data_IF_861436444314
#
_entry.id   IF_861436444314
#
_cell.length_a   1.000
_cell.length_b   1.000
_cell.length_c   1.000
_cell.angle_alpha   90.00
_cell.angle_beta   90.00
_cell.angle_gamma   90.00
#
_symmetry.space_group_name_H-M   'P 1'
#
loop_
_entity.id
_entity.type
_entity.pdbx_description
1 polymer ?
#
# COMPACT_ATOMS: atom_id res chain seq x y z
N UNK A 1 -17.53 15.57 26.46
CA UNK A 1 -16.04 14.68 26.46
C UNK A 1 -15.77 15.08 24.73
N UNK A 2 -14.93 15.96 25.05
CA UNK A 2 -13.61 16.33 23.74
C UNK A 2 -12.91 15.46 23.35
N UNK A 3 -13.13 13.99 22.20
CA UNK A 3 -12.49 13.21 21.94
C UNK A 3 -11.83 13.93 20.82
N UNK A 4 -10.49 14.03 21.34
CA UNK A 4 -9.31 14.84 20.03
C UNK A 4 -8.94 14.11 19.04
N UNK A 5 -8.91 14.14 18.18
CA UNK A 5 -8.59 13.24 17.28
C UNK A 5 -7.33 13.27 17.18
N UNK A 6 -6.69 12.06 17.88
CA UNK A 6 -5.27 11.73 18.11
C UNK A 6 -4.17 12.05 16.60
N UNK A 7 -5.35 11.46 15.35
CA UNK A 7 -4.54 11.91 13.96
C UNK A 7 -5.73 12.26 13.22
N UNK A 8 -5.22 13.28 12.52
CA UNK A 8 -6.23 13.60 11.59
C UNK A 8 -5.48 14.04 9.62
N UNK A 9 -6.48 13.13 9.31
CA UNK A 9 -6.37 13.14 7.87
C UNK A 9 -6.21 14.66 7.12
N UNK A 10 -5.41 14.86 6.49
CA UNK A 10 -5.81 16.05 5.72
C UNK A 10 -5.55 16.21 3.89
N UNK A 11 -5.24 15.36 3.88
CA UNK A 11 -5.66 14.54 1.97
C UNK A 11 -5.76 12.97 2.36
N UNK A 12 -6.67 13.25 1.12
CA UNK A 12 -6.97 11.24 0.73
C UNK A 12 -7.01 11.73 -0.61
N UNK A 13 -6.47 10.78 -1.41
CA UNK A 13 -6.66 10.56 -2.57
C UNK A 13 -5.98 9.49 -3.89
N UNK A 14 -6.59 8.74 -4.74
CA UNK A 14 -6.10 7.88 -5.54
C UNK A 14 -4.77 8.08 -6.62
N UNK A 15 -4.07 7.40 -5.86
CA UNK A 15 -2.64 7.09 -7.25
C UNK A 15 -2.92 6.12 -8.23
N UNK A 16 -2.84 6.43 -9.29
CA UNK A 16 -2.77 5.90 -10.23
C UNK A 16 -1.20 5.69 -11.18
N UNK A 17 -1.38 4.70 -11.86
CA UNK A 17 0.14 4.47 -12.48
C UNK A 17 0.55 5.12 -13.30
N UNK A 18 1.79 5.69 -13.32
CA UNK A 18 2.28 6.90 -13.83
C UNK A 18 2.43 7.08 -15.65
N UNK A 19 2.37 5.36 -15.86
CA UNK A 19 2.63 5.02 -17.53
C UNK A 19 1.12 4.11 -17.49
N UNK A 20 0.73 4.11 -18.89
CA UNK A 20 -0.53 2.98 -19.29
C UNK A 20 0.11 1.45 -18.86
N UNK A 21 -0.71 0.74 -17.85
CA UNK A 21 -0.56 -0.29 -17.52
C UNK A 21 -1.64 -1.37 -18.83
N UNK A 22 -0.29 -2.77 -18.86
CA UNK A 22 -1.77 -3.99 -19.54
C UNK A 22 -3.12 -4.18 -18.85
N UNK A 23 -4.17 -4.44 -19.84
CA UNK A 23 -4.85 -4.23 -19.17
C UNK A 23 -5.28 -6.09 -19.45
N UNK A 24 -5.00 -6.67 -18.89
CA UNK A 24 -4.49 -8.62 -18.91
C UNK A 24 -5.36 -8.48 -17.13
N UNK A 25 -6.38 -10.07 -17.92
CA UNK A 25 -6.48 -10.99 -16.58
C UNK A 25 -5.77 -11.39 -15.91
N UNK A 26 -5.28 -11.22 -14.79
CA UNK A 26 -4.98 -11.89 -14.27
C UNK A 26 -5.40 -13.15 -13.27
N UNK A 27 -5.36 -14.57 -13.12
CA UNK A 27 -6.27 -15.57 -12.51
C UNK A 27 -5.32 -15.41 -11.06
N UNK A 28 -6.21 -15.70 -10.44
CA UNK A 28 -5.71 -16.12 -8.69
C UNK A 28 -5.32 -17.55 -8.93
N UNK A 29 -4.44 -17.61 -8.08
CA UNK A 29 -4.13 -19.15 -7.49
C UNK A 29 -4.78 -19.82 -6.77
N UNK A 30 -4.61 -21.01 -6.81
CA UNK A 30 -5.45 -21.69 -5.53
C UNK A 30 -5.26 -20.98 -3.89
N UNK A 31 -4.08 -20.85 -3.78
CA UNK A 31 -3.18 -20.51 -2.78
C UNK A 31 -3.27 -18.48 -2.59
N UNK A 32 -3.79 -17.94 -3.77
CA UNK A 32 -4.41 -16.56 -3.61
C UNK A 32 -6.16 -16.68 -3.55
N UNK A 33 -6.52 -17.58 -3.59
CA UNK A 33 -7.91 -17.72 -3.47
C UNK A 33 -8.05 -18.19 -1.43
N UNK A 34 -6.90 -19.30 -1.22
CA UNK A 34 -7.38 -19.47 0.27
C UNK A 34 -6.99 -18.35 0.90
N UNK A 35 -6.02 -17.47 0.23
CA UNK A 35 -5.77 -16.39 0.98
C UNK A 35 -6.51 -15.21 1.07
N UNK A 36 -7.54 -14.98 -0.13
CA UNK A 36 -8.00 -13.90 0.06
C UNK A 36 -9.36 -13.64 0.95
N UNK A 37 -9.63 -15.07 1.69
CA UNK A 37 -10.58 -14.85 2.85
C UNK A 37 -10.18 -13.95 4.34
N UNK A 38 -8.60 -13.95 4.09
CA UNK A 38 -7.85 -13.72 4.97
C UNK A 38 -7.57 -11.94 5.26
N UNK A 39 -8.42 -11.27 4.20
CA UNK A 39 -8.89 -9.71 4.55
C UNK A 39 -7.16 -9.38 4.35
N UNK A 40 -7.50 -8.24 4.98
CA UNK A 40 -5.75 -7.45 4.89
C UNK A 40 -5.19 -7.57 6.33
N UNK A 41 -3.69 -7.60 5.84
CA UNK A 41 -2.70 -7.56 6.49
C UNK A 41 -1.98 -6.24 6.28
N UNK A 42 -2.20 -5.75 7.61
CA UNK A 42 -1.88 -4.16 8.02
C UNK A 42 -0.11 -4.71 8.61
N UNK A 43 0.55 -3.19 7.98
CA UNK A 43 1.56 -3.17 8.19
C UNK A 43 1.70 -1.44 8.68
N UNK A 44 2.91 -1.11 9.34
CA UNK A 44 2.96 0.44 10.60
C UNK A 44 4.45 0.27 10.75
N UNK A 45 5.25 1.37 9.78
CA UNK A 45 6.87 1.13 9.60
C UNK A 45 6.73 3.24 10.18
N UNK A 46 7.97 3.02 11.47
CA UNK A 46 7.99 4.67 11.94
C UNK A 46 9.22 4.73 11.56
N UNK A 47 9.44 6.61 11.44
CA UNK A 47 10.86 6.47 11.14
C UNK A 47 11.05 8.31 11.96
N UNK A 48 11.73 8.20 11.96
CA UNK A 48 12.59 8.97 12.96
C UNK A 48 13.24 10.18 12.23
N UNK A 49 12.93 10.80 12.05
CA UNK A 49 14.16 12.35 11.71
C UNK A 49 15.40 12.41 12.84
N UNK A 50 16.40 12.26 11.54
CA UNK A 50 17.65 12.27 12.33
C UNK A 50 18.20 14.39 12.47
N UNK A 51 18.58 14.50 14.16
CA UNK A 51 18.91 15.77 14.09
C UNK A 51 19.62 16.42 13.34
N UNK A 52 20.28 16.91 13.38
CA UNK A 52 21.23 18.13 12.41
C UNK A 52 20.66 17.86 11.15
N UNK A 53 19.82 17.07 10.15
CA UNK A 53 20.18 17.44 9.08
C UNK A 53 18.40 18.15 8.43
N UNK A 54 18.92 18.74 7.94
CA UNK A 54 17.96 20.10 7.26
C UNK A 54 17.71 19.71 6.07
N UNK A 55 17.01 18.45 5.70
CA UNK A 55 16.43 17.82 4.73
C UNK A 55 14.82 18.31 4.46
N UNK A 56 15.23 19.19 3.94
CA UNK A 56 13.44 19.73 3.85
C UNK A 56 12.26 18.61 3.01
N UNK A 57 12.94 18.19 2.33
CA UNK A 57 12.03 16.78 1.60
C UNK A 57 11.88 15.44 2.62
N UNK A 58 12.14 15.75 4.05
CA UNK A 58 11.63 14.36 4.27
C UNK A 58 10.29 13.92 4.78
N UNK A 59 10.33 12.63 3.78
CA UNK A 59 8.57 12.20 3.58
C UNK A 59 7.90 13.21 2.66
N UNK A 60 8.51 13.95 1.32
CA UNK A 60 7.68 14.83 0.74
C UNK A 60 6.55 14.33 0.07
N UNK A 61 5.58 14.11 0.68
CA UNK A 61 3.97 13.96 -0.09
C UNK A 61 3.83 13.74 -1.48
N UNK A 62 4.49 14.65 -2.32
CA UNK A 62 4.64 14.86 -3.92
C UNK A 62 5.38 13.75 -4.83
N UNK A 63 6.84 13.69 -3.36
CA UNK A 63 7.62 12.65 -4.10
C UNK A 63 7.06 11.54 -3.60
N UNK A 64 6.34 10.94 -2.72
CA UNK A 64 6.13 9.66 -2.75
C UNK A 64 5.19 9.27 -3.49
N UNK A 65 4.07 10.16 -3.57
CA UNK A 65 2.54 10.04 -4.53
C UNK A 65 3.48 9.69 -6.13
N UNK A 66 4.32 10.57 -6.58
CA UNK A 66 4.66 10.42 -7.75
C UNK A 66 5.37 9.25 -8.13
N UNK A 67 6.30 8.85 -6.86
CA UNK A 67 7.15 7.59 -6.86
C UNK A 67 6.55 6.15 -6.97
N UNK A 68 5.19 6.36 -5.82
CA UNK A 68 4.40 5.06 -6.41
C UNK A 68 3.50 5.11 -7.42
N UNK A 69 3.14 6.05 -8.03
CA UNK A 69 2.37 6.19 -9.66
C UNK A 69 3.85 5.60 -10.18
N UNK A 70 5.00 5.49 -9.83
CA UNK A 70 6.23 4.66 -10.94
C UNK A 70 6.51 3.09 -10.52
N UNK A 71 6.14 3.16 -9.26
CA UNK A 71 6.00 1.74 -9.29
C UNK A 71 4.92 0.80 -9.27
N UNK A 72 3.82 1.16 -9.30
CA UNK A 72 2.47 0.83 -9.70
C UNK A 72 2.33 0.75 -11.31
N UNK A 73 2.97 0.82 -12.04
CA UNK A 73 3.57 0.09 -13.84
C UNK A 73 3.78 -1.17 -13.55
N UNK A 74 4.75 -1.14 -12.49
CA UNK A 74 5.11 -2.59 -12.26
C UNK A 74 4.19 -3.28 -11.62
N UNK A 75 3.54 -2.91 -10.45
CA UNK A 75 2.40 -3.77 -10.03
C UNK A 75 0.89 -3.52 -9.96
N UNK A 76 0.96 -3.51 -11.41
CA UNK A 76 -0.31 -3.44 -12.14
C UNK A 76 -1.15 -4.51 -11.85
N UNK A 77 -2.41 -4.34 -11.05
CA UNK A 77 -3.46 -5.41 -10.91
C UNK A 77 -3.82 -5.00 -11.89
N UNK A 78 -3.73 -7.07 -12.37
CA UNK A 78 -5.25 -7.44 -13.48
C UNK A 78 -6.66 -6.78 -13.77
N UNK A 79 -7.34 -6.56 -14.70
CA UNK A 79 -8.58 -6.73 -14.82
C UNK A 79 -9.02 -8.01 -14.20
N UNK A 80 -10.16 -8.12 -13.78
CA UNK A 80 -11.07 -9.20 -13.42
C UNK A 80 -11.41 -10.41 -14.80
N UNK A 81 -11.51 -11.48 -15.13
CA UNK A 81 -12.49 -12.01 -16.78
C UNK A 81 -13.22 -11.30 -16.66
N UNK A 82 -13.92 -11.62 -18.20
CA UNK A 82 -15.64 -11.17 -18.11
C UNK A 82 -15.93 -12.24 -18.59
N UNK A 83 -16.99 -12.36 -17.82
CA UNK A 83 -18.06 -14.06 -17.81
C UNK A 83 -17.79 -14.84 -16.70
N UNK A 84 -18.62 -15.38 -15.63
CA UNK A 84 -18.79 -16.55 -14.86
C UNK A 84 -19.08 -16.07 -13.63
N UNK A 85 -19.53 -17.09 -12.66
CA UNK A 85 -20.70 -17.13 -11.44
C UNK A 85 -19.55 -16.73 -10.60
N UNK A 86 -18.43 -16.54 -10.34
CA UNK A 86 -17.50 -15.82 -9.08
C UNK A 86 -17.86 -14.26 -9.58
N UNK A 87 -18.85 -13.85 -9.26
CA UNK A 87 -19.20 -12.37 -9.07
C UNK A 87 -19.20 -11.67 -8.30
N UNK A 88 -18.89 -12.10 -6.90
CA UNK A 88 -18.71 -11.58 -5.52
C UNK A 88 -17.29 -10.93 -5.03
N UNK A 89 -16.71 -11.71 -5.23
CA UNK A 89 -14.91 -11.48 -5.39
C UNK A 89 -14.82 -10.40 -6.40
N UNK A 90 -15.58 -10.54 -7.49
CA UNK A 90 -14.63 -9.60 -8.57
C UNK A 90 -15.43 -7.60 -8.95
N UNK A 91 -16.66 -7.68 -8.51
CA UNK A 91 -16.75 -6.16 -8.51
C UNK A 91 -15.99 -5.59 -7.19
N UNK A 92 -14.97 -6.12 -6.22
CA UNK A 92 -14.28 -5.55 -5.48
C UNK A 92 -13.09 -5.31 -5.72
N UNK A 93 -12.48 -5.13 -6.87
CA UNK A 93 -10.99 -4.89 -7.38
C UNK A 93 -11.28 -3.61 -8.42
N UNK A 94 -11.76 -3.21 -8.08
CA UNK A 94 -12.42 -1.98 -9.82
C UNK A 94 -11.72 -0.73 -9.58
N UNK A 95 -11.05 -0.45 -8.80
CA UNK A 95 -10.54 0.73 -8.45
C UNK A 95 -8.82 0.99 -9.58
N UNK A 96 -8.53 1.46 -10.18
CA UNK A 96 -7.71 1.63 -10.79
C UNK A 96 -6.61 2.87 -10.19
N UNK A 97 -6.49 2.15 -8.82
CA UNK A 97 -5.68 3.45 -7.74
C UNK A 97 -5.05 2.70 -6.71
N UNK A 98 -4.16 3.36 -6.33
CA UNK A 98 -3.93 3.11 -4.72
C UNK A 98 -4.05 4.18 -3.79
N UNK A 99 -4.94 4.11 -2.87
CA UNK A 99 -5.17 4.97 -1.74
C UNK A 99 -4.38 5.60 -0.95
N UNK A 100 -4.45 6.58 -1.06
CA UNK A 100 -3.10 7.22 -0.20
C UNK A 100 -3.53 8.13 1.01
N UNK A 101 -3.49 8.55 2.04
CA UNK A 101 -3.79 9.24 2.65
C UNK A 101 -2.73 10.06 3.66
N UNK A 102 -2.39 11.08 3.50
CA UNK A 102 -1.91 12.15 4.19
C UNK A 102 -2.40 12.49 5.28
N UNK A 103 -1.68 12.56 6.58
CA UNK A 103 -2.59 12.82 8.21
C UNK A 103 -1.20 13.37 9.31
N UNK A 104 -1.90 14.16 10.12
CA UNK A 104 -1.14 14.65 10.77
C UNK A 104 -1.38 14.53 12.36
N UNK A 105 -0.39 14.52 13.54
CA UNK A 105 -1.04 13.72 14.71
C UNK A 105 0.00 14.67 15.84
N UNK A 106 -0.92 15.25 16.86
CA UNK A 106 -0.04 15.80 18.04
C UNK A 106 0.83 15.13 18.91
N UNK A 107 1.11 13.82 18.70
CA UNK A 107 1.37 12.41 19.13
C UNK A 107 2.99 12.49 19.23
N UNK A 108 4.34 11.91 19.53
CA UNK A 108 5.20 11.96 19.21
C UNK A 108 5.55 10.45 19.28
N UNK A 109 6.32 9.94 18.01
CA UNK A 109 6.84 8.43 18.63
C UNK A 109 7.28 7.85 19.60
N UNK A 110 7.95 8.78 20.82
CA UNK A 110 8.39 8.11 21.89
C UNK A 110 6.85 7.88 22.91
N UNK A 111 5.62 8.75 22.37
CA UNK A 111 4.60 7.93 23.38
C UNK A 111 4.22 7.02 22.99
N UNK A 112 5.06 6.04 22.22
CA UNK A 112 4.74 4.62 21.85
C UNK A 112 6.41 3.87 22.40
N UNK A 113 5.73 3.21 23.64
CA UNK A 113 6.97 2.91 24.47
C UNK A 113 7.89 1.61 23.72
N UNK A 114 7.14 0.82 22.93
CA UNK A 114 7.59 -1.12 22.63
C UNK A 114 7.46 -0.88 21.45
N UNK A 115 6.52 0.20 20.52
CA UNK A 115 5.97 0.02 18.85
C UNK A 115 5.75 -1.65 18.75
N UNK A 116 5.33 -2.47 19.55
CA UNK A 116 4.50 -3.30 19.38
C UNK A 116 3.27 -3.65 18.90
N UNK A 117 2.87 -4.42 17.57
CA UNK A 117 1.14 -4.46 17.02
C UNK A 117 0.75 -4.50 17.87
N UNK A 118 -0.39 -3.08 18.15
CA UNK A 118 -1.38 -2.97 19.17
C UNK A 118 -2.90 -2.69 18.30
N UNK A 119 -3.82 -2.97 19.06
CA UNK A 119 -5.09 -2.08 18.19
C UNK A 119 -4.94 -0.59 17.62
N UNK A 120 -4.35 0.01 18.78
CA UNK A 120 -4.38 1.26 18.93
C UNK A 120 -3.42 1.64 17.72
N UNK A 121 -2.31 0.94 17.38
CA UNK A 121 -1.38 1.68 16.11
C UNK A 121 -2.13 1.37 15.02
N UNK A 122 -2.88 0.30 15.13
CA UNK A 122 -3.54 -0.27 13.88
C UNK A 122 -4.36 0.87 13.63
N UNK A 123 -5.52 1.57 15.02
CA UNK A 123 -6.36 2.01 14.32
C UNK A 123 -5.89 3.97 14.12
N UNK A 124 -5.09 4.36 14.92
CA UNK A 124 -4.48 5.39 14.38
C UNK A 124 -3.96 5.36 12.72
N UNK A 125 -3.02 4.70 12.65
CA UNK A 125 -1.99 4.51 11.68
C UNK A 125 -2.21 3.87 10.25
N UNK A 126 -3.39 2.75 10.87
CA UNK A 126 -3.61 1.80 9.44
C UNK A 126 -4.70 2.42 8.54
N UNK A 127 -4.53 2.96 7.60
CA UNK A 127 -5.64 3.01 6.84
C UNK A 127 -6.91 2.53 6.79
N UNK A 128 -8.03 3.49 7.14
CA UNK A 128 -9.49 2.50 6.85
C UNK A 128 -9.67 1.84 5.07
N UNK A 129 -9.90 0.43 4.74
CA UNK A 129 -9.68 0.38 3.58
C UNK A 129 -11.37 0.55 2.85
N UNK A 130 -11.61 1.15 1.78
CA UNK A 130 -12.94 1.03 1.12
C UNK A 130 -13.20 -0.38 0.28
N UNK A 131 -14.29 -0.76 0.27
CA UNK A 131 -14.48 -1.68 -0.22
C UNK A 131 -13.93 -1.55 -2.12
N UNK A 132 -13.31 -2.69 -2.42
CA UNK A 132 -12.47 -2.79 -3.39
C UNK A 132 -10.73 -2.38 -3.93
N UNK A 133 -10.48 -1.99 -2.54
CA UNK A 133 -9.29 -1.55 -2.74
C UNK A 133 -8.18 -2.67 -2.78
N UNK A 134 -6.91 -3.08 -3.06
CA UNK A 134 -6.19 -3.66 -2.84
C UNK A 134 -5.01 -3.56 -1.88
N UNK A 135 -4.63 -2.25 -2.30
CA UNK A 135 -3.62 -1.55 -1.39
C UNK A 135 -4.51 -0.19 -1.30
N UNK A 136 -4.05 0.18 0.59
CA UNK A 136 -4.05 1.63 0.80
C UNK A 136 -2.71 2.17 1.49
N UNK A 137 -2.06 3.19 1.46
CA UNK A 137 -1.47 3.56 2.38
C UNK A 137 -2.07 4.72 3.37
N UNK A 138 -1.05 5.38 4.47
CA UNK A 138 -1.65 6.37 5.02
C UNK A 138 0.01 6.92 5.78
N UNK A 139 0.41 8.12 5.56
CA UNK A 139 1.32 9.25 5.81
C UNK A 139 1.32 9.73 7.39
N UNK A 140 1.49 9.22 8.47
CA UNK A 140 1.16 10.49 9.71
C UNK A 140 2.14 10.85 9.91
N UNK A 141 2.23 12.87 10.12
CA UNK A 141 3.51 13.05 10.26
C UNK A 141 2.77 13.84 11.99
N UNK A 142 4.16 13.33 12.87
CA UNK A 142 4.14 13.59 14.12
C UNK A 142 4.76 14.77 14.62
N UNK A 143 4.27 15.53 15.68
CA UNK A 143 4.73 16.83 16.19
C UNK A 143 6.01 17.04 15.83
N UNK A 144 6.76 15.74 16.43
CA UNK A 144 8.23 15.62 16.59
C UNK A 144 8.98 15.75 15.35
N UNK A 145 8.32 15.89 13.99
CA UNK A 145 8.83 15.58 12.96
C UNK A 145 9.02 14.32 12.15
N UNK A 146 8.79 13.34 13.10
CA UNK A 146 8.89 11.45 12.97
C UNK A 146 7.63 11.51 12.14
N UNK A 147 7.72 10.34 11.67
CA UNK A 147 6.49 9.47 10.51
C UNK A 147 5.90 8.15 11.15
N UNK A 148 4.67 8.49 10.71
CA UNK A 148 4.56 6.79 10.74
C UNK A 148 3.40 6.57 9.32
N UNK A 149 4.18 5.29 8.68
CA UNK A 149 3.51 5.15 7.29
C UNK A 149 3.21 4.12 7.47
N UNK A 150 1.75 3.98 7.98
CA UNK A 150 0.92 2.66 8.11
C UNK A 150 0.49 2.25 6.60
N UNK A 151 0.02 0.58 6.40
CA UNK A 151 -0.29 0.08 4.59
C UNK A 151 -1.12 -0.87 5.41
N UNK A 152 -2.29 -0.89 4.78
CA UNK A 152 -3.11 -2.39 4.60
C UNK A 152 -3.42 -2.92 2.99
N UNK A 153 -2.88 -4.08 2.93
CA UNK A 153 -2.55 -4.77 1.81
C UNK A 153 -3.76 -6.28 1.71
N UNK A 154 -4.62 -6.11 1.07
CA UNK A 154 -5.27 -7.40 0.39
C UNK A 154 -4.53 -8.51 0.68
N UNK A 155 -4.34 -9.44 1.52
CA UNK A 155 -3.64 -10.79 0.99
C UNK A 155 -3.80 -12.16 0.12
N UNK A 156 -5.28 -11.70 0.07
CA UNK A 156 -5.27 -12.65 -1.94
C UNK A 156 -4.51 -12.19 -2.76
N UNK A 157 -4.36 -11.18 -2.89
CA UNK A 157 -3.51 -9.95 -3.86
C UNK A 157 -1.62 -10.35 -3.74
N UNK A 158 -1.38 -10.01 -2.88
CA UNK A 158 0.35 -10.25 -2.30
C UNK A 158 0.57 -11.59 -1.03
N UNK A 159 1.16 -11.67 -1.09
CA UNK A 159 2.03 -12.45 0.05
C UNK A 159 3.18 -11.95 0.40
N UNK A 160 3.72 -11.84 1.42
CA UNK A 160 4.84 -10.84 2.33
C UNK A 160 6.36 -10.09 1.60
N UNK A 161 6.69 -11.57 0.51
CA UNK A 161 7.27 -11.56 -0.22
C UNK A 161 7.19 -10.20 -1.57
N UNK A 162 6.02 -10.63 -2.07
CA UNK A 162 5.33 -9.45 -2.92
C UNK A 162 5.19 -8.17 -2.58
N UNK A 163 4.80 -8.12 -1.49
CA UNK A 163 4.65 -7.11 -0.57
C UNK A 163 6.09 -6.21 -0.01
N UNK A 164 6.98 -7.21 0.48
CA UNK A 164 8.40 -6.17 0.43
C UNK A 164 8.51 -5.71 -0.74
N UNK A 165 8.85 -6.74 -1.85
CA UNK A 165 9.40 -6.15 -3.37
C UNK A 165 8.44 -4.95 -3.52
N UNK A 166 7.43 -4.59 -3.35
CA UNK A 166 6.44 -3.33 -3.84
C UNK A 166 7.58 -2.60 -3.08
N UNK A 167 7.35 -2.42 -1.45
CA UNK A 167 8.05 -1.49 -1.33
C UNK A 167 9.64 -0.99 -0.93
N UNK A 168 9.95 -2.44 -1.58
CA UNK A 168 11.32 -1.43 -2.11
C UNK A 168 11.54 -1.18 -3.54
N UNK A 169 10.55 -1.29 -4.21
CA UNK A 169 10.35 -0.35 -5.70
C UNK A 169 10.19 0.53 -5.36
N UNK A 170 9.13 0.67 -4.76
CA UNK A 170 8.43 2.31 -4.24
C UNK A 170 9.66 3.20 -3.29
N UNK A 171 10.28 2.81 -2.56
CA UNK A 171 11.40 3.61 -2.00
C UNK A 171 12.25 3.94 -2.35
N UNK A 172 12.82 2.99 -4.03
CA UNK A 172 13.75 3.25 -4.80
C UNK A 172 13.36 4.01 -5.95
N UNK A 173 11.97 4.25 -6.22
CA UNK A 173 11.92 5.41 -6.80
C UNK A 173 11.42 6.65 -6.45
N UNK A 174 11.30 6.54 -4.99
CA UNK A 174 11.56 7.64 -4.11
C UNK A 174 12.72 8.48 -3.60
N UNK A 175 13.67 7.69 -3.67
CA UNK A 175 15.13 8.06 -3.51
C UNK A 175 15.52 8.64 -4.78
N UNK A 176 15.54 7.75 -6.27
CA UNK A 176 16.29 7.83 -6.65
C UNK A 176 15.55 8.66 -8.31
N UNK A 177 14.38 8.41 -8.36
CA UNK A 177 13.60 9.02 -9.02
C UNK A 177 13.13 8.27 -10.42
N UNK A 178 13.71 9.01 -11.77
CA UNK A 178 13.81 8.34 -13.08
C UNK A 178 14.91 7.76 -12.91
N UNK A 179 15.89 7.89 -12.33
CA UNK A 179 17.33 6.98 -12.28
C UNK A 179 17.02 5.72 -11.35
N UNK A 180 16.40 5.83 -10.46
CA UNK A 180 15.56 4.29 -10.29
C UNK A 180 15.90 3.18 -10.79
N UNK A 181 16.83 2.15 -10.82
CA UNK A 181 17.36 0.91 -11.12
C UNK A 181 16.41 -0.60 -10.25
N UNK A 182 15.20 -0.56 -11.23
CA UNK A 182 14.09 -1.29 -10.31
C UNK A 182 14.28 -2.71 -11.19
N UNK A 183 13.99 -3.82 -10.78
CA UNK A 183 13.44 -5.16 -10.81
C UNK A 183 12.07 -5.42 -10.77
N UNK A 184 11.35 -5.50 -11.80
CA UNK A 184 10.01 -5.04 -12.02
C UNK A 184 9.48 -6.84 -11.51
N UNK A 185 8.35 -7.04 -11.15
CA UNK A 185 7.83 -8.35 -10.55
C UNK A 185 6.98 -9.27 -12.20
N UNK A 186 7.40 -10.22 -12.04
CA UNK A 186 6.51 -11.24 -12.78
C UNK A 186 5.60 -11.84 -12.70
N UNK A 187 4.82 -11.42 -13.60
CA UNK A 187 3.08 -11.26 -13.89
C UNK A 187 2.56 -12.63 -14.11
N UNK A 188 3.27 -13.99 -14.78
CA UNK A 188 3.08 -15.01 -15.34
C UNK A 188 2.30 -15.91 -13.75
N UNK A 189 1.37 -16.10 -13.32
CA UNK A 189 0.90 -16.64 -12.44
C UNK A 189 0.52 -18.50 -13.07
N UNK A 190 0.75 -18.59 -14.49
CA UNK A 190 0.25 -20.26 -14.48
C UNK A 190 1.25 -21.19 -14.46
N UNK A 191 2.32 -21.11 -13.79
CA UNK A 191 2.95 -22.31 -13.24
C UNK A 191 2.45 -22.59 -11.30
N UNK A 192 1.78 -21.64 -11.12
CA UNK A 192 0.60 -21.87 -10.02
C UNK A 192 -0.40 -22.01 -9.95
N UNK A 193 -1.03 -22.24 -11.09
CA UNK A 193 -2.33 -22.59 -11.67
C UNK A 193 -2.50 -24.69 -11.66
N UNK A 194 -2.73 -24.58 -10.49
CA UNK A 194 -3.29 -26.53 -10.52
C UNK A 194 -4.11 -26.69 -12.35
N UNK A 195 -3.87 -27.29 -13.04
CA UNK A 195 -4.29 -27.50 -14.19
C UNK A 195 -5.99 -28.41 -13.87
N UNK A 196 -6.70 -27.52 -14.38
CA UNK A 196 -7.90 -27.67 -15.08
C UNK A 196 -7.87 -27.16 -16.33
N UNK A 197 -7.45 -28.35 -17.12
CA UNK A 197 -7.70 -28.54 -18.43
C UNK A 197 -8.66 -29.00 -18.64
N UNK A 198 -9.62 -28.47 -19.42
CA UNK A 198 -11.48 -28.08 -19.36
C UNK A 198 -10.92 -29.54 -21.08
#
# INVERSE_FOLDING_TARGET
>A
MAGEEEVQVVESCFVTPAADTPRKTLWLSALDLMLANKGYTPLVHFYRRCPGTETTDFFNGTKLKTALGMALVGFYHGQPPQGGRRRQVRDRLQQQGHAFLLARSQLTIDDFSNLKPSPRLRRLFVPQILPAEVCATQVTFFKCGGVAFGTAVHHGTMDGISAFHFFQTWSTFSRDGDRAVVKFPYHDRTHLCAGVRS
#
